data_IF_271666873593
#
_entry.id   IF_271666873593
#
_cell.length_a   1.000
_cell.length_b   1.000
_cell.length_c   1.000
_cell.angle_alpha   90.00
_cell.angle_beta   90.00
_cell.angle_gamma   90.00
#
_symmetry.space_group_name_H-M   'P 1'
#
loop_
_entity.id
_entity.type
_entity.pdbx_description
1 polymer ?
#
# COMPACT_ATOMS: atom_id res chain seq x y z
N UNK A 1 -20.20 5.93 -11.11
CA UNK A 1 -19.83 3.98 -10.84
C UNK A 1 -20.84 3.42 -9.80
N UNK A 2 -21.21 4.07 -9.10
CA UNK A 2 -22.24 2.84 -8.41
C UNK A 2 -23.58 3.53 -7.96
N UNK A 3 -23.88 4.78 -9.29
CA UNK A 3 -25.15 5.36 -9.31
C UNK A 3 -26.38 5.39 -8.05
N UNK A 4 -25.57 6.04 -6.91
CA UNK A 4 -26.30 5.67 -5.35
C UNK A 4 -26.52 4.68 -4.71
N UNK A 5 -25.86 4.02 -5.10
CA UNK A 5 -26.11 2.23 -4.41
C UNK A 5 -25.09 2.12 -3.33
N UNK A 6 -23.99 3.13 -3.59
CA UNK A 6 -22.59 3.07 -2.54
C UNK A 6 -22.56 4.66 -2.18
N UNK A 7 -22.01 4.51 -0.59
CA UNK A 7 -22.08 6.00 0.12
C UNK A 7 -20.39 5.51 0.22
N UNK A 8 -19.97 6.96 0.03
CA UNK A 8 -18.28 7.10 0.17
C UNK A 8 -18.04 8.25 1.54
N UNK A 9 -16.94 7.70 2.20
CA UNK A 9 -16.55 8.38 3.44
C UNK A 9 -14.93 8.49 3.31
N UNK A 10 -14.69 9.79 3.66
CA UNK A 10 -13.60 10.13 3.06
C UNK A 10 -12.37 9.46 4.53
N UNK A 11 -10.86 9.16 4.26
CA UNK A 11 -10.40 8.38 4.78
C UNK A 11 -10.41 9.20 6.89
N UNK A 12 -10.49 8.22 7.56
CA UNK A 12 -10.34 8.34 8.85
C UNK A 12 -9.75 7.37 9.32
N UNK A 13 -9.27 7.45 10.36
CA UNK A 13 -8.60 6.30 11.08
C UNK A 13 -9.73 5.69 11.93
N UNK A 14 -9.35 4.23 12.69
CA UNK A 14 -10.34 3.34 12.67
C UNK A 14 -10.88 3.89 14.26
N UNK A 15 -11.98 3.48 14.64
CA UNK A 15 -12.65 4.05 15.95
C UNK A 15 -14.11 4.63 16.05
N UNK A 16 -14.15 5.22 16.89
CA UNK A 16 -15.35 5.69 17.30
C UNK A 16 -15.63 7.08 16.46
N UNK A 17 -15.14 7.86 15.31
CA UNK A 17 -15.45 8.80 15.18
C UNK A 17 -15.85 8.27 13.40
N UNK A 18 -14.90 7.00 12.90
CA UNK A 18 -15.31 6.79 12.03
C UNK A 18 -17.11 5.79 11.56
N UNK A 19 -17.10 5.55 13.01
CA UNK A 19 -18.59 4.73 13.15
C UNK A 19 -19.74 6.14 13.26
N UNK A 20 -19.73 7.10 13.88
CA UNK A 20 -20.38 8.56 13.42
C UNK A 20 -20.09 8.78 11.85
N UNK A 21 -19.02 8.69 11.34
CA UNK A 21 -19.26 8.90 9.94
C UNK A 21 -20.00 8.33 8.90
N UNK A 22 -19.72 7.17 9.21
CA UNK A 22 -20.50 6.26 8.54
C UNK A 22 -21.96 6.07 9.00
N UNK A 23 -22.51 6.09 10.32
CA UNK A 23 -23.79 6.55 10.70
C UNK A 23 -24.60 7.87 9.88
N UNK A 24 -23.70 8.68 9.64
CA UNK A 24 -24.13 10.16 9.03
C UNK A 24 -24.91 9.64 7.56
N UNK A 25 -23.48 9.34 6.82
CA UNK A 25 -23.72 8.37 5.44
C UNK A 25 -24.72 7.75 5.19
N UNK A 26 -25.16 7.12 5.83
CA UNK A 26 -26.49 5.81 5.98
C UNK A 26 -27.57 6.75 6.08
N UNK A 27 -27.46 7.77 7.31
CA UNK A 27 -28.64 8.58 7.56
C UNK A 27 -29.07 9.65 6.22
N UNK A 28 -28.14 9.97 5.54
CA UNK A 28 -27.73 11.16 4.81
C UNK A 28 -28.16 10.18 2.61
N UNK A 29 -28.15 9.05 3.07
CA UNK A 29 -28.12 7.84 1.80
C UNK A 29 -28.92 6.96 1.96
N UNK A 30 -29.98 7.16 2.31
CA UNK A 30 -31.14 6.19 2.64
C UNK A 30 -31.30 4.83 1.60
N UNK A 31 -30.80 3.76 1.62
CA UNK A 31 -31.13 2.53 0.59
C UNK A 31 -29.70 2.15 -0.26
N UNK A 32 -28.72 2.77 0.38
CA UNK A 32 -27.47 2.39 -0.20
C UNK A 32 -27.19 0.30 0.37
N UNK A 33 -26.53 0.09 -0.33
CA UNK A 33 -25.96 -1.32 0.42
C UNK A 33 -24.50 -1.47 0.22
N UNK A 34 -23.74 -0.74 0.78
CA UNK A 34 -22.14 -0.48 1.16
C UNK A 34 -21.92 0.83 1.42
N UNK A 35 -20.69 0.58 1.80
CA UNK A 35 -20.04 2.31 2.43
C UNK A 35 -18.27 2.12 1.55
N UNK A 36 -18.21 3.01 0.97
CA UNK A 36 -16.41 2.55 0.36
C UNK A 36 -16.11 3.46 1.70
N UNK A 37 -14.47 3.68 2.12
CA UNK A 37 -13.87 4.04 2.66
C UNK A 37 -12.47 4.33 1.74
N UNK A 38 -12.32 5.84 1.54
CA UNK A 38 -10.67 6.47 1.33
C UNK A 38 -10.42 6.07 1.97
N UNK A 39 -9.14 5.40 1.20
CA UNK A 39 -8.04 4.43 1.27
C UNK A 39 -8.05 3.50 2.92
N UNK A 40 -8.89 2.89 3.25
CA UNK A 40 -9.64 1.94 3.93
C UNK A 40 -10.07 0.58 3.15
N UNK A 41 -11.50 0.89 2.62
CA UNK A 41 -11.76 -0.59 2.66
C UNK A 41 -13.15 -0.54 2.38
N UNK A 42 -14.02 -1.61 2.66
CA UNK A 42 -15.28 -1.33 2.09
C UNK A 42 -16.18 -2.33 3.08
N UNK A 43 -16.86 -1.53 3.48
CA UNK A 43 -18.48 -2.11 4.42
C UNK A 43 -19.56 -2.54 3.21
N UNK A 44 -20.21 -3.96 3.36
CA UNK A 44 -21.65 -3.70 2.60
C UNK A 44 -22.50 -4.79 3.86
N UNK A 45 -23.56 -5.30 3.46
CA UNK A 45 -24.25 -5.76 4.27
C UNK A 45 -25.78 -6.43 3.93
N UNK A 46 -26.54 -6.82 4.50
CA UNK A 46 -27.88 -7.73 3.41
C UNK A 46 -28.51 -8.19 5.16
N UNK A 47 -29.83 -8.83 4.18
CA UNK A 47 -30.40 -9.09 5.32
C UNK A 47 -30.04 -10.71 5.74
N UNK A 48 -29.30 -11.22 4.80
CA UNK A 48 -28.25 -12.69 5.49
C UNK A 48 -26.72 -12.47 5.01
N UNK A 49 -26.11 -13.59 6.01
CA UNK A 49 -24.88 -13.52 5.04
C UNK A 49 -24.93 -13.74 3.79
N UNK A 50 -25.22 -14.55 3.40
CA UNK A 50 -25.07 -14.45 1.77
C UNK A 50 -24.96 -13.34 0.91
N UNK A 51 -26.33 -12.64 1.38
CA UNK A 51 -26.22 -11.04 0.50
C UNK A 51 -24.97 -10.13 0.84
N UNK A 52 -24.85 -10.06 2.44
CA UNK A 52 -23.98 -9.49 2.49
C UNK A 52 -22.36 -9.85 1.68
N UNK A 53 -22.39 -10.93 1.73
CA UNK A 53 -20.92 -11.90 0.53
C UNK A 53 -21.20 -10.85 -0.79
N UNK A 54 -22.29 -11.37 -1.16
CA UNK A 54 -22.77 -11.09 -2.43
C UNK A 54 -22.64 -9.53 -2.91
N UNK A 55 -22.85 -8.66 -1.98
CA UNK A 55 -22.65 -7.26 -2.39
C UNK A 55 -21.71 -6.94 -2.38
N UNK A 56 -20.54 -7.63 -1.11
CA UNK A 56 -19.30 -7.17 -1.25
C UNK A 56 -18.61 -7.38 -2.55
N UNK A 57 -18.63 -8.69 -3.11
CA UNK A 57 -18.29 -9.14 -4.36
C UNK A 57 -18.80 -8.74 -5.52
N UNK A 58 -19.87 -8.30 -5.89
CA UNK A 58 -20.55 -7.06 -6.59
C UNK A 58 -19.44 -5.62 -7.06
N UNK A 59 -19.45 -5.37 -5.74
CA UNK A 59 -18.52 -3.94 -5.27
C UNK A 59 -17.36 -4.21 -6.18
N UNK A 60 -16.84 -5.12 -5.64
CA UNK A 60 -15.43 -5.34 -6.15
C UNK A 60 -15.53 -5.98 -7.67
N UNK A 61 -16.07 -6.39 -8.42
CA UNK A 61 -16.03 -6.94 -9.71
C UNK A 61 -16.47 -5.32 -10.41
N UNK A 62 -17.56 -4.89 -9.75
CA UNK A 62 -17.33 -3.44 -10.87
C UNK A 62 -16.82 -2.69 -10.77
N UNK A 63 -16.00 -2.18 -9.37
CA UNK A 63 -14.37 -1.91 -9.32
C UNK A 63 -13.55 -2.51 -10.36
N UNK A 64 -12.91 -3.58 -10.46
CA UNK A 64 -12.33 -4.25 -11.21
C UNK A 64 -12.71 -3.75 -12.40
N UNK A 65 -14.11 -4.26 -13.33
CA UNK A 65 -14.16 -3.65 -14.58
C UNK A 65 -14.21 -2.25 -14.88
N UNK A 66 -14.23 -1.52 -13.82
CA UNK A 66 -14.05 -0.31 -14.05
C UNK A 66 -12.46 0.07 -14.73
N UNK A 67 -11.50 -0.86 -13.64
CA UNK A 67 -10.26 0.10 -13.70
C UNK A 67 -9.95 -0.90 -15.29
N UNK A 68 -10.45 -2.15 -15.41
CA UNK A 68 -9.81 -2.74 -16.90
C UNK A 68 -10.57 -1.77 -18.20
N UNK A 69 -11.52 -1.29 -17.85
CA UNK A 69 -11.96 -0.24 -18.96
C UNK A 69 -11.25 1.21 -19.14
N UNK A 70 -11.11 1.44 -18.36
CA UNK A 70 -10.55 2.88 -18.48
C UNK A 70 -9.11 2.65 -18.11
N UNK A 71 -8.51 2.00 -17.78
CA UNK A 71 -6.71 1.90 -17.45
C UNK A 71 -6.27 0.71 -18.32
N UNK A 72 -6.68 -0.10 -17.73
CA UNK A 72 -6.20 -1.82 -18.58
C UNK A 72 -4.59 -2.06 -19.16
N UNK A 73 -4.70 -2.32 -20.21
CA UNK A 73 -3.74 -2.60 -21.10
C UNK A 73 -3.11 -1.71 -21.15
N UNK A 74 -3.53 -0.35 -21.28
CA UNK A 74 -3.05 1.00 -21.73
C UNK A 74 -2.15 1.86 -21.17
N UNK A 75 -2.12 1.50 -19.57
CA UNK A 75 -1.01 2.75 -18.72
C UNK A 75 -0.12 1.43 -18.13
N UNK A 76 0.82 2.08 -18.33
CA UNK A 76 2.44 1.49 -17.59
C UNK A 76 2.10 1.19 -15.97
N UNK A 77 1.99 0.11 -15.25
CA UNK A 77 1.66 0.39 -13.60
C UNK A 77 3.54 0.86 -13.03
N UNK A 78 2.62 1.40 -12.26
CA UNK A 78 3.90 2.69 -11.73
C UNK A 78 4.47 3.75 -12.29
N UNK A 79 3.86 4.18 -13.46
CA UNK A 79 4.31 5.34 -14.41
C UNK A 79 5.24 4.36 -15.46
N UNK A 80 5.53 2.94 -15.10
CA UNK A 80 6.78 2.22 -16.18
C UNK A 80 7.91 1.95 -15.26
N UNK A 81 8.97 1.20 -16.32
CA UNK A 81 9.71 0.93 -15.49
C UNK A 81 10.96 2.15 -15.37
N UNK A 82 11.54 2.14 -14.07
CA UNK A 82 12.98 3.37 -14.01
C UNK A 82 14.20 2.69 -14.71
N UNK A 83 14.09 1.79 -13.36
CA UNK A 83 15.86 0.93 -13.29
C UNK A 83 15.20 -0.29 -13.66
N UNK A 84 16.68 -0.86 -14.44
CA UNK A 84 16.45 -2.65 -14.50
C UNK A 84 17.09 -3.09 -12.95
N UNK A 85 16.24 -4.91 -12.70
CA UNK A 85 16.38 -4.99 -11.49
C UNK A 85 17.82 -5.62 -11.77
N UNK A 86 18.97 -5.56 -10.69
CA UNK A 86 19.94 -6.57 -10.73
C UNK A 86 19.93 -8.14 -10.30
N UNK A 87 20.57 -8.83 -11.30
CA UNK A 87 20.35 -9.94 -11.04
C UNK A 87 20.13 -10.44 -9.47
N UNK A 88 19.07 -12.05 -9.55
CA UNK A 88 19.24 -12.00 -8.23
C UNK A 88 20.32 -12.55 -7.32
N UNK A 89 21.32 -13.00 -7.64
CA UNK A 89 22.49 -13.22 -6.89
C UNK A 89 23.34 -12.08 -6.09
N UNK A 90 23.38 -11.02 -7.24
CA UNK A 90 23.77 -9.72 -6.38
C UNK A 90 22.93 -8.50 -5.49
N UNK A 91 21.56 -9.26 -5.88
CA UNK A 91 20.34 -8.50 -4.82
C UNK A 91 20.55 -8.92 -3.25
N UNK A 92 20.74 -10.26 -3.67
CA UNK A 92 21.04 -11.07 -2.45
C UNK A 92 22.48 -11.08 -1.82
N UNK A 93 23.23 -10.65 -2.82
CA UNK A 93 24.79 -10.04 -2.15
C UNK A 93 24.95 -8.05 -1.21
N UNK A 94 24.18 -7.78 -2.25
CA UNK A 94 23.69 -6.40 -1.50
C UNK A 94 23.19 -6.35 -0.34
N UNK A 95 22.03 -6.73 -0.51
CA UNK A 95 20.93 -7.01 0.80
C UNK A 95 21.69 -7.41 2.44
N UNK A 96 22.72 -8.69 1.86
CA UNK A 96 23.29 -9.02 2.73
C UNK A 96 24.31 -8.49 3.37
N UNK A 97 24.95 -7.31 2.53
CA UNK A 97 26.01 -6.47 3.29
C UNK A 97 25.18 -5.48 4.01
N UNK A 98 23.72 -5.05 3.06
CA UNK A 98 22.77 -3.62 4.30
C UNK A 98 22.40 -3.84 5.05
N UNK A 99 22.06 -5.47 5.33
CA UNK A 99 20.90 -6.01 6.50
C UNK A 99 21.79 -5.66 7.92
N UNK A 100 22.67 -6.40 8.29
CA UNK A 100 23.42 -5.49 9.46
C UNK A 100 23.23 -4.17 10.11
N UNK A 101 23.59 -3.10 8.91
CA UNK A 101 24.04 -1.71 8.99
C UNK A 101 22.13 -1.06 9.41
N UNK A 102 21.66 -1.65 8.64
CA UNK A 102 20.00 -1.59 8.62
C UNK A 102 19.43 -1.63 9.75
N UNK A 103 19.47 -3.57 9.99
CA UNK A 103 19.43 -3.70 11.45
C UNK A 103 19.96 -2.73 12.92
N UNK A 104 21.19 -2.45 12.61
CA UNK A 104 21.67 -1.30 13.36
C UNK A 104 21.07 -0.56 14.32
N UNK A 105 21.12 0.26 12.93
CA UNK A 105 20.20 1.80 13.33
C UNK A 105 18.76 1.16 13.70
N UNK A 106 17.81 0.29 13.58
CA UNK A 106 16.67 0.01 14.09
C UNK A 106 16.56 -0.85 15.25
N UNK A 107 17.73 -1.32 16.04
CA UNK A 107 17.84 -1.96 17.31
C UNK A 107 18.44 -1.36 18.32
N UNK A 108 17.33 0.22 18.45
CA UNK A 108 18.28 0.85 19.48
C UNK A 108 17.81 0.22 21.00
N UNK A 109 16.83 0.01 21.28
CA UNK A 109 16.30 -0.65 22.95
C UNK A 109 15.79 -2.19 22.74
N UNK A 110 15.20 -2.28 21.61
CA UNK A 110 15.33 -4.10 21.59
C UNK A 110 16.06 -4.08 20.21
N UNK A 111 16.17 -5.22 20.16
CA UNK A 111 16.87 -6.08 18.88
C UNK A 111 15.88 -6.75 17.99
N UNK A 112 16.00 -6.02 16.84
CA UNK A 112 15.27 -6.40 14.95
C UNK A 112 15.55 -7.27 14.61
N UNK A 113 14.15 -7.64 13.65
CA UNK A 113 14.57 -9.12 12.84
C UNK A 113 14.18 -8.27 11.85
N UNK A 114 14.87 -8.69 10.98
CA UNK A 114 14.52 -7.84 9.32
C UNK A 114 14.00 -9.18 8.59
N UNK A 115 13.52 -8.82 7.60
CA UNK A 115 12.54 -9.41 6.53
C UNK A 115 12.98 -8.95 5.06
N UNK A 116 13.75 -9.92 4.48
CA UNK A 116 14.17 -9.69 2.93
C UNK A 116 13.23 -9.73 2.32
N UNK A 117 12.45 -9.28 1.01
CA UNK A 117 12.02 -9.33 -0.43
C UNK A 117 12.13 -8.49 -1.11
N UNK A 118 12.43 -9.40 -2.46
CA UNK A 118 12.49 -9.03 -3.65
C UNK A 118 11.62 -10.04 -5.24
N UNK A 119 10.77 -10.26 -4.54
CA UNK A 119 9.90 -10.61 -5.63
C UNK A 119 9.79 -9.45 -6.79
N UNK A 120 8.66 -9.87 -7.70
CA UNK A 120 8.43 -9.50 -9.07
C UNK A 120 7.92 -8.11 -8.56
N UNK A 121 6.37 -8.03 -7.67
CA UNK A 121 5.64 -6.97 -7.37
C UNK A 121 6.44 -5.60 -6.81
N UNK A 122 7.34 -6.42 -5.78
CA UNK A 122 8.24 -6.06 -5.31
C UNK A 122 9.36 -4.77 -6.12
N UNK A 123 10.25 -5.60 -6.61
CA UNK A 123 10.57 -5.31 -8.04
C UNK A 123 10.09 -4.05 -8.76
N UNK A 124 9.21 -4.74 -9.49
CA UNK A 124 8.60 -3.72 -10.32
C UNK A 124 8.03 -2.33 -9.54
N UNK A 125 7.94 -2.29 -8.74
CA UNK A 125 7.16 -0.83 -7.40
C UNK A 125 8.22 0.16 -7.12
N UNK A 126 9.53 -0.89 -7.13
CA UNK A 126 10.46 0.34 -6.18
C UNK A 126 11.69 0.58 -7.87
N UNK A 127 11.32 -0.32 -8.57
CA UNK A 127 12.05 0.96 -9.93
C UNK A 127 11.37 1.22 -11.24
N UNK A 128 10.38 2.04 -10.20
CA UNK A 128 9.42 2.33 -11.52
C UNK A 128 9.44 4.20 -11.37
N UNK A 129 9.00 4.49 -12.52
CA UNK A 129 9.15 5.93 -12.29
C UNK A 129 8.36 6.52 -11.28
N UNK A 130 7.25 5.81 -10.82
CA UNK A 130 6.26 6.89 -9.93
C UNK A 130 6.25 6.57 -8.46
N UNK A 131 7.54 5.87 -7.85
CA UNK A 131 8.37 5.26 -6.70
C UNK A 131 8.31 6.51 -5.72
N UNK A 132 9.10 7.43 -6.27
CA UNK A 132 9.27 8.90 -5.06
C UNK A 132 7.96 9.79 -4.98
N UNK A 133 6.82 9.46 -5.91
CA UNK A 133 5.29 10.19 -5.93
C UNK A 133 4.67 9.05 -4.65
N UNK A 134 4.97 7.69 -5.04
CA UNK A 134 3.76 7.33 -4.10
C UNK A 134 4.19 6.65 -3.18
N UNK A 135 6.05 6.12 -2.85
CA UNK A 135 6.29 6.05 -1.33
C UNK A 135 5.79 6.68 -0.42
N UNK A 136 5.69 8.22 -0.56
CA UNK A 136 4.92 9.07 0.61
C UNK A 136 3.40 8.96 0.86
N UNK A 137 2.99 8.51 0.26
CA UNK A 137 1.37 8.23 0.23
C UNK A 137 0.97 6.75 1.22
N UNK A 138 2.24 6.29 1.52
CA UNK A 138 1.94 4.94 2.70
C UNK A 138 1.21 3.93 2.06
N UNK A 139 0.73 3.42 2.75
CA UNK A 139 -0.01 2.09 3.04
C UNK A 139 -1.45 2.28 2.42
N UNK A 140 -2.39 1.51 1.68
CA UNK A 140 -3.23 1.35 1.09
C UNK A 140 -4.56 1.41 2.10
N UNK A 141 -4.09 0.35 2.75
CA UNK A 141 -5.21 -0.05 4.00
C UNK A 141 -4.37 0.33 5.59
N UNK A 142 -6.02 0.55 6.71
CA UNK A 142 -4.97 0.70 8.01
C UNK A 142 -4.20 -0.46 8.68
N UNK A 143 -5.02 -1.39 8.31
CA UNK A 143 -3.91 -2.95 8.96
C UNK A 143 -2.36 -3.08 8.87
N UNK A 144 -1.99 -1.91 7.63
CA UNK A 144 -0.63 -2.31 7.50
C UNK A 144 -0.07 -1.11 8.17
N UNK A 145 -0.38 0.37 8.99
CA UNK A 145 0.01 1.10 9.54
C UNK A 145 -0.17 1.27 11.29
N UNK A 146 -0.75 0.33 11.35
CA UNK A 146 -1.28 -0.63 12.69
C UNK A 146 0.02 -1.34 13.52
N UNK A 147 1.06 -1.61 12.56
CA UNK A 147 1.70 -2.57 12.29
C UNK A 147 2.89 -2.29 12.04
N UNK A 148 3.09 -1.26 11.20
CA UNK A 148 4.70 -0.50 10.57
C UNK A 148 4.26 0.79 10.54
N UNK A 149 5.58 1.73 9.85
CA UNK A 149 4.69 3.11 10.39
C UNK A 149 3.85 3.59 8.61
N UNK A 150 3.78 4.85 8.53
CA UNK A 150 2.26 4.82 7.52
C UNK A 150 3.46 4.90 6.00
N UNK A 151 4.24 5.42 5.85
CA UNK A 151 5.15 5.51 4.46
C UNK A 151 6.47 4.76 4.97
N UNK A 152 6.53 3.59 3.87
CA UNK A 152 7.68 3.21 3.56
C UNK A 152 8.95 4.19 3.75
N UNK A 153 10.29 3.80 4.11
CA UNK A 153 11.36 4.29 3.73
C UNK A 153 12.01 4.13 2.22
N UNK A 154 12.26 5.02 1.69
CA UNK A 154 12.73 4.67 0.12
C UNK A 154 14.25 5.16 0.23
N UNK A 155 15.30 3.96 0.67
CA UNK A 155 17.09 4.67 0.18
C UNK A 155 17.12 4.75 -1.03
N UNK A 156 17.71 5.54 -1.77
CA UNK A 156 18.54 5.63 -2.72
C UNK A 156 19.43 5.43 -2.79
N UNK A 157 20.31 4.74 -3.39
CA UNK A 157 21.85 4.60 -3.74
C UNK A 157 22.12 4.87 -5.35
N UNK A 158 23.09 5.12 -5.41
CA UNK A 158 23.32 5.75 -6.69
C UNK A 158 24.81 4.56 -6.97
N UNK A 159 24.73 4.74 -8.36
CA UNK A 159 26.32 4.06 -8.44
C UNK A 159 27.64 4.27 -8.01
N UNK A 160 28.39 4.04 -7.02
CA UNK A 160 29.46 4.04 -6.10
C UNK A 160 29.43 4.72 -4.75
N UNK A 161 28.25 4.17 -4.91
CA UNK A 161 27.42 4.04 -3.35
C UNK A 161 28.19 2.95 -2.35
N UNK A 162 29.09 3.52 -1.45
CA UNK A 162 29.45 1.81 -0.49
C UNK A 162 28.66 1.70 0.51
N UNK A 163 27.94 0.55 -0.18
CA UNK A 163 27.01 0.04 0.83
C UNK A 163 27.44 -1.00 2.13
N UNK A 164 28.70 -1.18 2.20
CA UNK A 164 29.47 -1.69 3.49
C UNK A 164 29.90 -0.88 4.63
N UNK A 165 29.71 0.75 4.31
CA UNK A 165 29.87 1.49 5.10
C UNK A 165 28.51 2.14 5.72
N UNK A 166 28.48 2.05 6.85
CA UNK A 166 27.76 2.61 7.87
C UNK A 166 27.40 3.71 7.96
N UNK A 167 28.20 4.65 7.90
CA UNK A 167 28.20 6.11 7.65
C UNK A 167 27.60 6.90 6.34
N UNK A 168 28.38 5.99 5.16
CA UNK A 168 27.61 6.37 4.08
C UNK A 168 26.12 5.61 3.73
N UNK A 169 25.62 4.72 4.25
CA UNK A 169 24.29 4.35 5.12
C UNK A 169 23.85 5.63 5.46
N UNK A 170 23.84 5.80 6.63
CA UNK A 170 23.49 6.55 7.46
C UNK A 170 23.14 8.19 7.05
N UNK A 171 24.40 8.52 5.95
CA UNK A 171 23.80 10.19 5.68
C UNK A 171 22.39 10.39 4.72
N UNK A 172 21.96 9.00 4.14
CA UNK A 172 21.25 8.82 3.18
C UNK A 172 19.80 8.64 3.74
N UNK A 173 19.86 8.11 5.15
CA UNK A 173 18.73 7.72 6.15
C UNK A 173 17.71 9.31 6.62
#
# INVERSE_FOLDING_TARGET
>A
LFDGTIGWVEWQKPGFDLGLKLRACLEENPGIRGIMLGSHGLFTWGDTAYESYINTLQVIEKCAQYLEDNYGKKRAIFGGQKLQSLPPVQRKEKAASLAPILRGFCSSQVKMIGHFTDDDRVLQFINSNDLDKLAPLGTSCPDHFLRTKISPLVLSLEPGDDISDAKSIKEKL
#
